data_IF_660079792941
#
_entry.id   IF_660079792941
#
_cell.length_a   1.000
_cell.length_b   1.000
_cell.length_c   1.000
_cell.angle_alpha   90.00
_cell.angle_beta   90.00
_cell.angle_gamma   90.00
#
_symmetry.space_group_name_H-M   'P 1'
#
loop_
_entity.id
_entity.type
_entity.pdbx_description
1 polymer ?
#
# COMPACT_ATOMS: atom_id res chain seq x y z
N UNK A 1 -55.49 -3.68 -33.06
CA UNK A 1 -54.81 -3.85 -32.12
C UNK A 1 -53.55 -4.28 -32.17
N UNK A 2 -53.02 -2.70 -31.23
CA UNK A 2 -51.88 -2.18 -30.80
C UNK A 2 -51.03 -3.53 -29.61
N UNK A 3 -50.17 -4.26 -29.92
CA UNK A 3 -49.75 -4.48 -29.39
C UNK A 3 -48.06 -3.71 -28.70
N UNK A 4 -48.42 -3.01 -27.17
CA UNK A 4 -47.12 -2.37 -26.83
C UNK A 4 -46.28 -3.17 -26.71
N UNK A 5 -45.05 -3.12 -27.62
CA UNK A 5 -43.72 -3.72 -27.24
C UNK A 5 -42.92 -2.55 -26.04
N UNK A 6 -43.22 -2.98 -25.10
CA UNK A 6 -42.29 -2.21 -24.09
C UNK A 6 -40.90 -3.20 -23.69
N UNK A 7 -40.31 -1.84 -24.57
CA UNK A 7 -38.59 -2.71 -24.60
C UNK A 7 -38.24 -2.77 -23.14
N UNK A 8 -38.22 -3.46 -22.21
CA UNK A 8 -37.19 -3.80 -20.95
C UNK A 8 -35.81 -3.70 -21.73
N UNK A 9 -35.45 -2.15 -21.62
CA UNK A 9 -33.98 -1.54 -21.23
C UNK A 9 -33.49 -2.01 -20.46
N UNK A 10 -33.22 -3.37 -20.32
CA UNK A 10 -32.25 -4.38 -19.19
C UNK A 10 -30.90 -2.70 -18.94
N UNK A 11 -31.06 -2.50 -18.12
CA UNK A 11 -29.80 -1.68 -17.51
C UNK A 11 -29.19 -2.51 -16.90
N UNK A 12 -28.22 -3.28 -17.67
CA UNK A 12 -27.23 -3.65 -16.91
C UNK A 12 -26.12 -2.83 -16.28
N UNK A 13 -26.68 -2.80 -15.30
CA UNK A 13 -25.40 -1.63 -14.40
C UNK A 13 -24.04 -2.83 -14.54
N UNK A 14 -22.99 -1.94 -15.29
CA UNK A 14 -21.68 -2.57 -15.19
C UNK A 14 -21.32 -2.08 -13.77
N UNK A 15 -21.51 -3.14 -12.90
CA UNK A 15 -20.66 -3.13 -11.73
C UNK A 15 -19.49 -2.78 -12.01
N UNK A 16 -18.45 -1.61 -12.08
CA UNK A 16 -17.12 -1.21 -12.13
C UNK A 16 -16.63 -1.90 -10.55
N UNK A 17 -15.71 -3.00 -11.04
CA UNK A 17 -15.36 -3.31 -9.52
C UNK A 17 -14.46 -1.87 -8.69
N UNK A 18 -14.83 -1.74 -7.64
CA UNK A 18 -14.87 -1.32 -6.66
C UNK A 18 -12.92 -1.10 -6.07
N UNK A 19 -12.38 -0.66 -7.31
CA UNK A 19 -10.87 -0.81 -6.80
C UNK A 19 -11.20 0.08 -5.52
N UNK A 20 -10.49 -0.72 -4.02
CA UNK A 20 -10.90 -0.10 -2.81
C UNK A 20 -9.42 0.97 -3.16
N UNK A 21 -9.54 2.16 -3.25
CA UNK A 21 -8.98 3.40 -3.61
C UNK A 21 -8.54 3.66 -1.90
N UNK A 22 -6.98 3.13 -1.82
CA UNK A 22 -6.89 3.55 -0.56
C UNK A 22 -6.41 2.16 0.35
N UNK A 23 -5.89 1.60 0.75
CA UNK A 23 -6.02 0.72 2.19
C UNK A 23 -6.67 0.74 3.89
N UNK A 24 -6.48 -0.35 4.17
CA UNK A 24 -7.15 -0.38 5.38
C UNK A 24 -5.75 -0.19 6.55
N UNK A 25 -6.28 1.02 7.45
CA UNK A 25 -5.33 1.60 8.60
C UNK A 25 -5.16 0.53 9.44
N UNK A 26 -6.14 -0.25 9.68
CA UNK A 26 -6.29 -1.21 11.16
C UNK A 26 -5.27 -2.64 10.30
N UNK A 27 -6.08 -2.73 9.32
CA UNK A 27 -5.24 -4.07 8.83
C UNK A 27 -3.74 -4.01 8.46
N UNK A 28 -3.22 -2.50 8.17
CA UNK A 28 -1.99 -1.74 7.71
C UNK A 28 -1.10 -2.00 8.87
N UNK A 29 -1.70 -1.51 10.01
CA UNK A 29 -1.14 -1.59 11.08
C UNK A 29 -0.43 -3.22 11.89
N UNK A 30 -1.39 -4.00 11.41
CA UNK A 30 -0.76 -5.11 11.65
C UNK A 30 0.35 -5.35 11.01
N UNK A 31 -0.36 -5.59 9.65
CA UNK A 31 1.12 -5.82 8.56
C UNK A 31 2.17 -5.06 8.68
N UNK A 32 1.99 -3.62 9.22
CA UNK A 32 3.28 -2.57 9.09
C UNK A 32 4.35 -3.47 10.69
N UNK A 33 4.11 -4.10 10.99
CA UNK A 33 4.50 -4.68 12.66
C UNK A 33 5.81 -4.81 12.07
N UNK A 34 6.71 -5.62 11.06
CA UNK A 34 7.49 -5.88 10.95
C UNK A 34 8.60 -4.66 10.79
N UNK A 35 8.03 -3.52 9.49
CA UNK A 35 7.76 -2.49 9.80
C UNK A 35 8.75 -1.41 10.70
N UNK A 36 8.16 -1.54 11.55
CA UNK A 36 8.30 -0.86 12.46
C UNK A 36 9.62 -0.71 13.37
N UNK A 37 9.83 -1.94 13.26
CA UNK A 37 11.38 -2.50 13.96
C UNK A 37 12.46 -1.35 13.29
N UNK A 38 12.17 -1.12 12.22
CA UNK A 38 13.20 -0.24 11.48
C UNK A 38 12.64 1.29 11.14
N UNK A 39 11.45 1.13 10.43
CA UNK A 39 11.02 2.50 10.12
C UNK A 39 10.35 3.35 11.23
N UNK A 40 9.84 2.48 12.57
CA UNK A 40 9.40 3.27 13.81
C UNK A 40 10.29 3.84 14.67
N UNK A 41 11.32 3.49 14.85
CA UNK A 41 12.39 4.00 15.37
C UNK A 41 13.20 5.08 15.01
N UNK A 42 13.34 6.24 15.46
CA UNK A 42 13.67 7.56 15.31
C UNK A 42 15.34 7.41 14.92
N UNK A 43 15.98 8.22 13.87
CA UNK A 43 17.30 7.74 13.74
C UNK A 43 18.03 6.90 13.56
N UNK A 44 16.94 5.83 13.09
CA UNK A 44 17.91 4.64 13.28
C UNK A 44 18.78 4.19 11.95
N UNK A 45 20.15 3.67 12.44
CA UNK A 45 20.73 3.03 10.76
C UNK A 45 20.65 1.57 11.57
N UNK A 46 20.91 0.71 10.21
CA UNK A 46 21.29 -0.40 9.90
C UNK A 46 22.83 -0.74 10.51
N UNK A 47 22.94 -1.56 10.87
CA UNK A 47 24.83 -2.36 11.25
C UNK A 47 25.08 -2.64 9.91
N UNK A 48 24.80 -3.74 9.16
CA UNK A 48 25.24 -4.42 8.50
C UNK A 48 24.37 -4.89 7.31
N UNK A 49 24.23 -4.33 6.51
CA UNK A 49 25.14 -3.18 5.48
C UNK A 49 25.30 -1.99 6.20
N UNK A 50 25.40 -1.00 6.75
CA UNK A 50 25.47 0.49 7.09
C UNK A 50 24.85 1.12 6.25
N UNK A 51 23.44 1.59 6.84
CA UNK A 51 22.61 2.47 6.37
C UNK A 51 21.42 3.03 6.96
N UNK A 52 21.00 4.71 6.56
CA UNK A 52 20.00 5.12 7.52
C UNK A 52 18.83 4.91 7.00
N UNK A 53 17.51 4.50 7.88
CA UNK A 53 16.58 3.84 7.14
C UNK A 53 15.35 5.47 7.55
N UNK A 54 14.87 5.80 6.36
CA UNK A 54 14.00 6.76 6.45
C UNK A 54 13.12 6.68 7.46
N UNK A 55 12.54 7.61 7.74
CA UNK A 55 10.87 8.46 8.22
C UNK A 55 10.34 8.09 7.09
N UNK A 56 8.96 7.59 7.22
CA UNK A 56 7.88 6.78 6.18
C UNK A 56 6.26 7.44 6.62
N UNK A 57 5.96 7.99 8.09
CA UNK A 57 5.17 8.44 8.32
C UNK A 57 4.70 9.62 8.09
N UNK A 58 3.75 9.74 7.63
CA UNK A 58 3.19 11.25 7.02
C UNK A 58 3.62 11.02 5.30
N UNK A 59 4.11 10.06 5.44
CA UNK A 59 4.20 10.06 3.33
C UNK A 59 2.49 10.15 2.36
N UNK A 60 2.52 10.08 1.39
CA UNK A 60 1.58 9.45 0.37
C UNK A 60 1.63 7.98 0.74
N UNK A 61 0.48 8.00 0.47
CA UNK A 61 -0.27 6.39 -0.03
C UNK A 61 0.34 5.82 -0.83
N UNK A 62 0.07 6.71 -1.88
CA UNK A 62 0.93 6.99 -3.88
C UNK A 62 1.99 6.46 -3.46
N UNK A 63 2.83 7.32 -3.25
CA UNK A 63 4.45 6.73 -3.22
C UNK A 63 4.72 6.11 -2.58
N UNK A 64 4.29 5.37 -1.07
CA UNK A 64 4.57 4.14 -0.50
C UNK A 64 4.05 2.99 -1.23
N UNK A 65 2.90 3.27 -2.09
CA UNK A 65 2.79 1.63 -2.74
C UNK A 65 4.02 1.86 -4.13
N UNK A 66 4.30 2.76 -4.59
CA UNK A 66 4.58 2.51 -5.75
C UNK A 66 6.38 2.52 -5.05
N UNK A 67 6.84 2.79 -4.09
CA UNK A 67 8.20 2.53 -3.34
C UNK A 67 8.05 0.96 -3.14
N UNK A 68 7.18 -0.02 -2.65
CA UNK A 68 7.26 -1.30 -2.12
C UNK A 68 6.90 -2.11 -3.67
N UNK A 69 6.32 -1.48 -4.82
CA UNK A 69 6.01 -2.68 -5.84
C UNK A 69 7.46 -2.65 -6.58
N UNK A 70 8.44 -1.25 -6.51
CA UNK A 70 9.62 -1.08 -6.76
C UNK A 70 10.93 -1.97 -6.15
N UNK A 71 10.78 -1.95 -5.22
CA UNK A 71 11.46 -3.12 -3.87
C UNK A 71 10.74 -4.00 -4.44
N UNK A 72 10.11 -4.90 -5.01
CA UNK A 72 9.24 -6.18 -5.42
C UNK A 72 9.71 -6.37 -6.43
N UNK A 73 10.03 -5.83 -7.62
CA UNK A 73 10.12 -5.84 -8.70
C UNK A 73 11.80 -5.86 -9.49
N UNK A 74 12.16 -5.18 -8.14
CA UNK A 74 14.14 -4.87 -8.32
C UNK A 74 14.30 -3.58 -8.94
N UNK A 75 13.20 -3.16 -9.39
CA UNK A 75 13.64 -1.09 -10.35
C UNK A 75 13.97 -0.80 -9.56
N UNK A 76 13.84 -0.43 -7.81
CA UNK A 76 14.54 -0.09 -6.67
C UNK A 76 15.06 -1.36 -6.23
N UNK A 77 17.02 -0.76 -6.23
CA UNK A 77 17.80 -1.52 -5.91
C UNK A 77 17.85 -1.12 -4.32
N UNK A 78 17.69 -2.52 -3.70
CA UNK A 78 17.86 -2.01 -2.29
C UNK A 78 17.58 -3.25 -1.38
N UNK A 79 18.84 -4.41 -1.07
CA UNK A 79 18.24 -6.08 -0.72
C UNK A 79 17.47 -5.96 -0.12
N UNK A 80 18.08 -5.08 1.26
CA UNK A 80 16.61 -5.19 2.28
C UNK A 80 15.30 -5.28 2.65
N UNK A 81 14.91 -4.27 1.62
CA UNK A 81 13.87 -3.88 1.37
C UNK A 81 13.20 -4.78 0.51
N UNK A 82 13.91 -4.97 -0.74
CA UNK A 82 13.61 -6.02 -1.84
C UNK A 82 12.72 -7.55 -1.04
N UNK A 83 13.56 -8.09 0.06
CA UNK A 83 13.19 -8.88 0.83
C UNK A 83 12.11 -9.06 1.66
N UNK A 84 11.89 -7.38 2.69
CA UNK A 84 10.47 -7.14 3.00
C UNK A 84 9.08 -7.18 1.89
N UNK A 85 9.40 -6.84 0.87
CA UNK A 85 8.07 -6.70 -0.13
C UNK A 85 7.95 -7.71 -0.71
N UNK A 86 8.73 -8.51 -0.78
CA UNK A 86 8.50 -9.87 -1.72
C UNK A 86 7.49 -10.78 -1.85
N UNK A 87 6.83 -10.80 -0.49
CA UNK A 87 5.70 -11.60 -0.13
C UNK A 87 4.53 -10.34 0.01
N UNK A 88 4.81 -9.33 0.14
CA UNK A 88 3.52 -9.05 -0.07
C UNK A 88 2.59 -8.75 -1.26
N UNK A 89 1.55 -8.70 -0.96
CA UNK A 89 0.30 -8.29 -2.27
C UNK A 89 0.22 -7.04 -2.75
N UNK A 90 -0.93 -6.93 -3.58
CA UNK A 90 -1.28 -5.20 -3.76
C UNK A 90 -1.73 -5.11 -2.98
N UNK A 91 -2.76 -5.63 -2.28
CA UNK A 91 -3.90 -4.87 -0.96
C UNK A 91 -2.83 -5.03 0.62
N UNK A 92 -1.79 -5.67 0.47
CA UNK A 92 -0.76 -5.66 1.38
C UNK A 92 -0.26 -3.97 1.89
N UNK A 93 0.37 -3.88 0.17
CA UNK A 93 1.27 -2.40 0.03
C UNK A 93 0.08 -1.70 0.51
N UNK A 94 -1.25 -1.48 -0.16
CA UNK A 94 -2.03 -1.00 0.07
C UNK A 94 -2.07 -0.65 1.59
N UNK A 95 -2.71 -1.14 2.46
CA UNK A 95 -2.86 -1.12 3.75
C UNK A 95 -1.68 -0.64 4.62
N UNK A 96 -0.45 -1.44 4.06
CA UNK A 96 0.45 -0.79 5.01
C UNK A 96 0.87 0.97 4.24
N UNK A 97 0.14 1.16 2.96
CA UNK A 97 0.54 2.80 3.09
C UNK A 97 -0.40 3.46 4.09
N UNK A 98 -1.42 3.46 4.09
CA UNK A 98 -2.38 3.74 4.42
C UNK A 98 -2.27 3.97 5.87
N UNK A 99 -1.58 2.60 6.64
CA UNK A 99 -1.05 2.94 8.04
C UNK A 99 -0.17 4.04 8.68
N UNK A 100 0.84 3.85 7.44
CA UNK A 100 2.00 5.12 7.40
C UNK A 100 1.32 6.26 7.29
N UNK A 101 0.61 6.52 5.68
CA UNK A 101 0.27 7.82 5.68
C UNK A 101 -0.22 8.52 6.96
N UNK A 102 -0.68 7.97 7.71
CA UNK A 102 -2.00 8.32 8.76
C UNK A 102 -1.26 8.36 10.45
N UNK A 103 -0.18 7.82 10.27
CA UNK A 103 0.97 7.45 11.27
C UNK A 103 1.75 8.94 11.67
N UNK A 104 1.69 9.00 13.24
CA UNK A 104 2.39 10.19 13.07
C UNK A 104 3.42 10.81 12.78
N UNK A 105 3.72 11.94 12.31
CA UNK A 105 4.96 12.38 11.85
C UNK A 105 6.19 12.71 12.79
N UNK A 106 6.71 12.24 12.92
CA UNK A 106 8.33 12.76 14.18
C UNK A 106 9.12 13.38 13.05
N UNK A 107 8.88 14.29 14.28
CA UNK A 107 10.04 15.89 13.83
C UNK A 107 11.45 15.40 14.56
#
# INVERSE_FOLDING_TARGET
MKLARWGLLALVAMALPAFAEGGDVEAGRVKANTCMGCHGIPNYNNVYPTYRVPRIGGQTEAYIVAALKGYKSGERPHLTMRAQAANLSDQDMADIAAFFTHAPVHK
#
